data_IF_029526331419
#
_entry.id   IF_029526331419
#
_cell.length_a   1.000
_cell.length_b   1.000
_cell.length_c   1.000
_cell.angle_alpha   90.00
_cell.angle_beta   90.00
_cell.angle_gamma   90.00
#
_symmetry.space_group_name_H-M   'P 1'
#
loop_
_entity.id
_entity.type
_entity.pdbx_description
1 polymer ?
#
# COMPACT_ATOMS: atom_id res chain seq x y z
N UNK A 1 14.85 0.79 12.80
CA UNK A 1 13.97 1.54 12.13
C UNK A 1 13.86 0.35 11.43
N UNK A 2 14.95 -0.15 10.55
CA UNK A 2 15.11 -0.35 9.14
C UNK A 2 14.52 -1.69 9.41
N UNK A 3 15.10 -2.24 10.31
CA UNK A 3 14.39 -4.06 10.72
C UNK A 3 12.42 -4.01 11.33
N UNK A 4 11.97 -2.83 11.06
CA UNK A 4 10.59 -3.11 11.48
C UNK A 4 9.87 -2.61 10.10
N UNK A 5 10.40 -1.28 9.57
CA UNK A 5 10.16 -1.51 8.36
C UNK A 5 10.29 -2.83 6.85
N UNK A 6 11.27 -3.53 7.33
CA UNK A 6 11.15 -4.59 6.54
C UNK A 6 10.36 -5.68 6.43
N UNK A 7 9.74 -5.71 8.11
CA UNK A 7 8.78 -7.00 9.12
C UNK A 7 7.25 -6.18 8.12
N UNK A 8 7.13 -4.97 8.79
CA UNK A 8 6.04 -4.24 8.06
C UNK A 8 6.18 -4.83 6.56
N UNK A 9 6.67 -4.41 5.62
CA UNK A 9 6.39 -4.83 4.15
C UNK A 9 6.63 -6.02 3.83
N UNK A 10 7.15 -6.93 4.74
CA UNK A 10 7.01 -8.43 4.32
C UNK A 10 5.82 -8.67 5.04
N UNK A 11 5.56 -8.52 6.10
CA UNK A 11 4.10 -8.83 6.26
C UNK A 11 2.87 -8.59 5.35
N UNK A 12 2.82 -7.43 4.73
CA UNK A 12 1.80 -6.82 3.98
C UNK A 12 1.72 -7.55 2.50
N UNK A 13 3.32 -8.55 2.14
CA UNK A 13 3.26 -8.71 0.85
C UNK A 13 2.63 -10.57 1.03
N UNK A 14 3.00 -10.84 2.06
CA UNK A 14 2.58 -12.07 2.24
C UNK A 14 1.33 -12.16 2.63
N UNK A 15 0.56 -11.23 3.15
CA UNK A 15 -0.74 -11.04 3.14
C UNK A 15 -1.54 -11.39 1.54
N UNK A 16 -0.85 -10.82 0.69
CA UNK A 16 -1.31 -10.83 -0.67
C UNK A 16 -2.10 -9.53 -0.62
N UNK A 17 -2.72 -8.72 -0.12
CA UNK A 17 -3.75 -7.51 0.29
C UNK A 17 -3.59 -6.70 -1.03
N UNK A 18 -2.40 -6.98 -1.56
CA UNK A 18 -2.20 -5.47 -2.77
C UNK A 18 -2.80 -6.19 -4.13
N UNK A 19 -2.69 -7.82 -4.46
CA UNK A 19 -3.30 -8.09 -5.28
C UNK A 19 -4.63 -7.78 -6.24
N UNK A 20 -5.87 -7.75 -5.03
CA UNK A 20 -6.94 -6.94 -5.66
C UNK A 20 -7.27 -5.49 -6.44
N UNK A 21 -6.41 -4.37 -5.57
CA UNK A 21 -6.36 -3.28 -5.90
C UNK A 21 -5.51 -3.26 -7.56
N UNK A 22 -4.01 -3.79 -7.31
CA UNK A 22 -3.27 -4.01 -8.66
C UNK A 22 -3.85 -4.41 -9.84
N UNK A 23 -4.67 -5.91 -9.66
CA UNK A 23 -5.29 -6.21 -10.37
C UNK A 23 -6.46 -5.55 -11.25
N UNK A 24 -7.26 -4.82 -10.34
CA UNK A 24 -8.46 -4.19 -10.79
C UNK A 24 -7.69 -2.98 -11.48
N UNK A 25 -6.24 -2.40 -10.84
CA UNK A 25 -6.15 -1.18 -11.72
C UNK A 25 -5.30 -1.63 -13.26
N UNK A 26 -4.85 -2.75 -13.37
CA UNK A 26 -4.35 -2.98 -14.80
C UNK A 26 -5.53 -3.47 -15.80
N UNK A 27 -6.57 -4.12 -15.22
CA UNK A 27 -8.12 -4.45 -15.60
C UNK A 27 -8.78 -2.93 -16.25
N UNK A 28 -8.59 -2.38 -15.57
CA UNK A 28 -9.03 -0.35 -15.52
C UNK A 28 -8.15 0.03 -17.04
N UNK A 29 -6.68 -0.24 -16.95
CA UNK A 29 -6.01 0.10 -17.97
C UNK A 29 -6.45 -0.55 -19.11
N UNK A 30 -6.49 -1.53 -19.40
CA UNK A 30 -7.03 -2.26 -20.54
C UNK A 30 -8.42 -1.99 -21.45
N UNK A 31 -9.42 -1.49 -20.04
CA UNK A 31 -10.79 -1.11 -20.84
C UNK A 31 -10.56 0.28 -21.23
N UNK A 32 -9.42 1.19 -20.34
CA UNK A 32 -9.39 2.99 -20.91
C UNK A 32 -8.75 2.49 -22.21
N UNK A 33 -7.89 1.96 -22.56
CA UNK A 33 -6.93 2.44 -23.57
C UNK A 33 -7.32 0.87 -25.40
N UNK A 34 -8.73 0.16 -24.63
CA UNK A 34 -8.62 -0.61 -25.48
C UNK A 34 -9.99 -0.07 -26.54
N UNK A 35 -10.57 1.48 -26.40
CA UNK A 35 -11.13 1.92 -26.60
C UNK A 35 -10.74 2.77 -28.19
N UNK A 36 -10.96 2.79 -29.32
CA UNK A 36 -10.85 3.57 -30.09
C UNK A 36 -11.81 4.31 -31.39
N UNK A 37 -11.65 5.65 -32.07
CA UNK A 37 -10.00 6.25 -31.57
C UNK A 37 -9.86 6.65 -30.21
N UNK A 38 -8.24 7.01 -29.52
CA UNK A 38 -8.09 6.69 -28.29
C UNK A 38 -7.34 8.44 -27.65
N UNK A 39 -8.57 9.06 -27.40
CA UNK A 39 -7.78 10.66 -26.87
C UNK A 39 -6.80 10.45 -25.98
N UNK A 40 -5.36 10.88 -26.39
CA UNK A 40 -4.53 10.57 -25.36
C UNK A 40 -5.16 11.40 -23.58
N UNK A 41 -5.21 12.81 -24.40
CA UNK A 41 -4.99 13.34 -22.91
C UNK A 41 -7.00 13.36 -22.04
N UNK A 42 -7.61 12.72 -22.48
CA UNK A 42 -8.80 11.89 -21.69
C UNK A 42 -8.99 10.95 -21.07
N UNK A 43 -7.93 10.32 -21.36
CA UNK A 43 -7.35 8.86 -20.68
C UNK A 43 -6.21 8.47 -19.75
N UNK A 44 -5.81 9.90 -19.87
CA UNK A 44 -4.80 10.52 -19.32
C UNK A 44 -4.86 10.79 -17.71
N UNK A 45 -5.89 11.24 -18.07
CA UNK A 45 -6.71 12.22 -16.95
C UNK A 45 -7.44 11.59 -16.18
N UNK A 46 -8.22 10.45 -16.53
CA UNK A 46 -8.85 9.36 -15.96
C UNK A 46 -8.07 8.50 -15.50
N UNK A 47 -7.14 8.25 -16.01
CA UNK A 47 -5.84 6.75 -15.48
C UNK A 47 -5.65 7.54 -14.49
N UNK A 48 -5.32 8.38 -14.76
CA UNK A 48 -4.72 9.03 -13.27
C UNK A 48 -5.41 9.57 -12.16
N UNK A 49 -6.59 9.60 -12.38
CA UNK A 49 -7.83 9.69 -10.65
C UNK A 49 -7.84 7.89 -11.03
N UNK A 50 -8.39 7.13 -11.66
CA UNK A 50 -8.11 5.77 -11.61
C UNK A 50 -6.62 5.06 -10.22
N UNK A 51 -5.78 5.59 -10.82
CA UNK A 51 -3.90 5.30 -10.28
C UNK A 51 -4.59 5.67 -8.53
N UNK A 52 -4.95 6.95 -8.53
CA UNK A 52 -5.45 7.85 -7.09
C UNK A 52 -5.99 6.88 -6.47
N UNK A 53 -7.34 6.23 -6.85
CA UNK A 53 -8.18 5.64 -6.14
C UNK A 53 -7.86 4.35 -5.66
N UNK A 54 -6.92 3.67 -6.51
CA UNK A 54 -6.44 2.69 -6.25
C UNK A 54 -4.93 2.38 -5.13
N UNK A 55 -4.34 3.61 -5.43
CA UNK A 55 -3.15 3.99 -4.43
C UNK A 55 -3.60 4.30 -3.24
N UNK A 56 -4.90 4.77 -2.92
CA UNK A 56 -5.98 5.12 -1.46
C UNK A 56 -5.81 3.41 -0.82
N UNK A 57 -6.97 2.81 -2.24
CA UNK A 57 -7.39 1.31 -1.42
C UNK A 57 -5.65 0.84 -0.93
N UNK A 58 -4.76 0.81 -1.81
CA UNK A 58 -3.20 0.16 -1.10
C UNK A 58 -2.80 0.49 -0.23
N UNK A 59 -2.90 2.22 0.33
CA UNK A 59 -2.65 2.62 1.10
C UNK A 59 -3.65 2.36 2.60
N UNK A 60 -4.76 2.41 2.67
CA UNK A 60 -5.62 1.61 3.61
C UNK A 60 -5.57 0.24 3.90
N UNK A 61 -5.39 -0.79 2.81
CA UNK A 61 -4.92 -2.16 3.07
C UNK A 61 -3.88 -2.05 4.17
N UNK A 62 -2.58 -1.41 3.82
CA UNK A 62 -1.62 -1.67 4.52
C UNK A 62 -1.78 -1.22 5.64
N UNK A 63 -2.50 0.57 5.97
CA UNK A 63 -2.61 0.74 7.27
C UNK A 63 -2.90 -1.15 8.29
N UNK A 64 -4.43 -1.48 7.62
CA UNK A 64 -5.41 -1.81 7.87
C UNK A 64 -4.33 -4.13 7.99
N UNK A 65 -3.23 -3.79 7.43
CA UNK A 65 -2.95 -5.06 7.56
C UNK A 65 -2.44 -5.88 8.74
N UNK A 66 -1.92 -5.23 9.79
CA UNK A 66 -1.60 -6.08 10.97
C UNK A 66 -2.91 -5.27 12.15
N UNK A 67 -2.65 -6.59 13.31
CA UNK A 67 -4.01 -6.80 14.22
C UNK A 67 -3.46 -5.66 15.03
N UNK A 68 -4.58 -5.06 15.80
CA UNK A 68 -4.04 -4.06 16.79
C UNK A 68 -3.27 -4.30 17.89
N UNK A 69 -3.39 -5.41 18.61
CA UNK A 69 -2.76 -6.33 19.10
C UNK A 69 -0.75 -6.03 18.78
N UNK A 70 -1.08 -6.71 17.49
CA UNK A 70 0.64 -6.80 17.24
C UNK A 70 1.27 -6.05 16.85
N UNK A 71 0.39 -4.70 16.29
CA UNK A 71 0.67 -3.34 16.39
C UNK A 71 1.36 -2.74 17.78
N UNK A 72 0.35 -2.66 18.51
CA UNK A 72 0.79 -2.60 20.33
C UNK A 72 2.35 -3.28 20.57
N UNK A 73 2.11 -4.41 20.13
CA UNK A 73 3.79 -5.13 20.56
C UNK A 73 4.81 -4.77 19.87
N UNK A 74 4.34 -4.75 18.49
CA UNK A 74 5.60 -3.92 17.33
C UNK A 74 6.03 -2.53 17.64
N UNK A 75 4.89 -1.44 17.85
CA UNK A 75 5.51 -0.33 18.73
C UNK A 75 6.17 -0.41 19.90
N UNK A 76 5.64 -1.12 20.69
CA UNK A 76 6.55 -1.00 22.23
C UNK A 76 8.16 -1.90 21.96
N UNK A 77 8.41 -2.32 21.36
CA UNK A 77 9.87 -2.93 21.15
C UNK A 77 10.00 -2.10 20.31
N UNK A 78 9.77 -1.44 19.57
CA UNK A 78 10.37 -0.39 18.34
C UNK A 78 10.63 0.57 19.46
N UNK A 79 9.76 1.09 20.05
CA UNK A 79 9.99 2.02 21.03
C UNK A 79 11.02 1.84 22.24
N UNK A 80 10.82 0.73 22.86
CA UNK A 80 12.11 0.31 23.65
C UNK A 80 13.59 0.19 23.33
N UNK A 81 13.55 0.07 22.02
CA UNK A 81 15.04 -0.01 21.44
C UNK A 81 15.32 1.43 21.22
N UNK A 82 14.31 2.61 21.24
CA UNK A 82 13.80 4.24 21.56
C UNK A 82 14.72 4.35 22.82
N UNK A 83 14.55 4.25 23.55
CA UNK A 83 14.56 4.33 25.31
C UNK A 83 15.88 3.52 25.73
N UNK A 84 16.23 2.50 25.09
CA UNK A 84 17.47 2.44 25.44
C UNK A 84 18.78 3.39 25.20
N UNK A 85 18.16 4.07 24.06
CA UNK A 85 19.58 5.31 23.56
C UNK A 85 19.15 6.47 24.65
N UNK A 86 18.01 6.41 25.51
CA UNK A 86 17.90 7.53 26.34
C UNK A 86 18.26 7.16 27.75
N UNK A 87 18.31 6.02 28.28
CA UNK A 87 18.74 5.52 29.59
C UNK A 87 20.11 5.13 29.92
N UNK A 88 21.14 5.78 28.41
CA UNK A 88 22.76 5.73 28.98
C UNK A 88 22.88 6.91 28.31
#
# INVERSE_FOLDING_TARGET
MRALIVYQLKHYIRSYRYFPPLLLYIVSIVFIYGIVPNPVMESYSLTSAVLFLFSAWLGFSYIDSEHEIQQMIASSHAATSLNIIWLK
#
